data_IF_628925959160
#
_entry.id   IF_628925959160
#
_cell.length_a   1.000
_cell.length_b   1.000
_cell.length_c   1.000
_cell.angle_alpha   90.00
_cell.angle_beta   90.00
_cell.angle_gamma   90.00
#
_symmetry.space_group_name_H-M   'P 1'
#
loop_
_entity.id
_entity.type
_entity.pdbx_description
1 polymer ?
#
# COMPACT_ATOMS: atom_id res chain seq x y z
N UNK A 1 -18.76 -7.61 -23.20
CA UNK A 1 -17.90 -8.71 -23.45
C UNK A 1 -16.22 -7.69 -24.06
N UNK A 2 -15.95 -7.83 -23.47
CA UNK A 2 -14.26 -7.13 -24.15
C UNK A 2 -13.60 -7.84 -25.16
N UNK A 3 -12.81 -7.56 -25.69
CA UNK A 3 -12.27 -8.08 -27.14
C UNK A 3 -10.70 -8.41 -26.44
N UNK A 4 -10.38 -9.63 -26.52
CA UNK A 4 -9.08 -10.07 -25.96
C UNK A 4 -7.78 -9.52 -26.93
N UNK A 5 -7.25 -8.71 -26.01
CA UNK A 5 -5.43 -8.41 -26.78
C UNK A 5 -5.21 -9.16 -27.24
N UNK A 6 -4.84 -9.30 -28.59
CA UNK A 6 -3.72 -10.17 -28.96
C UNK A 6 -2.56 -9.90 -28.30
N UNK A 7 -1.90 -11.46 -28.17
CA UNK A 7 -0.27 -10.95 -27.50
C UNK A 7 0.64 -11.06 -28.97
N UNK A 8 1.69 -10.43 -28.33
CA UNK A 8 2.56 -10.08 -29.11
C UNK A 8 3.11 -11.10 -29.76
N UNK A 9 3.30 -11.41 -30.56
CA UNK A 9 3.98 -12.58 -31.57
C UNK A 9 5.32 -12.36 -31.55
N UNK A 10 6.39 -13.65 -30.76
CA UNK A 10 7.75 -13.20 -31.19
C UNK A 10 7.75 -13.67 -32.35
N UNK A 11 8.51 -12.88 -32.90
CA UNK A 11 8.82 -13.41 -34.76
C UNK A 11 10.47 -14.47 -34.02
N UNK A 12 10.14 -15.39 -34.31
CA UNK A 12 11.44 -15.89 -34.67
C UNK A 12 12.78 -15.63 -35.58
N UNK A 13 13.49 -15.97 -35.27
CA UNK A 13 15.00 -15.88 -36.35
C UNK A 13 14.21 -15.38 -37.42
N UNK A 14 14.92 -14.51 -38.30
CA UNK A 14 14.02 -14.89 -39.97
C UNK A 14 13.99 -16.15 -40.72
N UNK A 15 15.86 -15.63 -41.05
CA UNK A 15 16.67 -16.77 -41.44
C UNK A 15 17.66 -16.91 -40.63
N UNK A 16 18.12 -18.14 -40.19
CA UNK A 16 19.20 -18.70 -39.13
C UNK A 16 20.37 -18.17 -39.95
N UNK A 17 20.83 -18.65 -41.12
CA UNK A 17 22.17 -18.24 -41.87
C UNK A 17 22.56 -16.91 -42.05
N UNK A 18 21.23 -16.37 -42.36
CA UNK A 18 21.82 -14.08 -42.30
C UNK A 18 21.78 -14.22 -40.85
N UNK A 19 21.35 -14.88 -40.06
CA UNK A 19 21.76 -13.98 -38.68
C UNK A 19 23.22 -14.05 -37.99
N UNK A 20 23.65 -15.57 -38.70
CA UNK A 20 25.06 -16.35 -38.62
C UNK A 20 26.05 -15.57 -38.95
N UNK A 21 25.91 -15.48 -40.55
CA UNK A 21 26.86 -14.53 -40.91
C UNK A 21 27.10 -13.05 -40.87
N UNK A 22 25.99 -12.28 -40.07
CA UNK A 22 25.99 -11.15 -39.69
C UNK A 22 27.01 -11.16 -38.44
N UNK A 23 26.71 -12.43 -37.64
CA UNK A 23 27.89 -12.40 -36.36
C UNK A 23 28.98 -12.95 -36.65
N UNK A 24 28.92 -13.57 -37.84
CA UNK A 24 30.45 -13.79 -38.22
C UNK A 24 31.34 -12.42 -38.62
N UNK A 25 30.55 -11.78 -39.21
CA UNK A 25 31.21 -10.78 -40.12
C UNK A 25 31.31 -9.64 -38.82
N UNK A 26 30.39 -9.37 -37.64
CA UNK A 26 30.51 -8.72 -36.50
C UNK A 26 31.64 -9.08 -35.50
N UNK A 27 32.21 -10.61 -35.80
CA UNK A 27 33.46 -10.87 -35.05
C UNK A 27 34.78 -11.15 -35.60
N UNK A 28 34.56 -10.97 -36.86
CA UNK A 28 35.75 -11.00 -37.91
C UNK A 28 36.97 -10.10 -37.17
N UNK A 29 36.46 -8.47 -36.90
CA UNK A 29 37.22 -7.36 -36.41
C UNK A 29 38.07 -7.20 -35.09
N UNK A 30 36.85 -8.24 -34.01
CA UNK A 30 37.14 -8.30 -32.92
C UNK A 30 38.08 -9.27 -32.42
N UNK A 31 39.28 -9.21 -32.16
CA UNK A 31 40.48 -9.80 -31.23
C UNK A 31 40.08 -9.80 -29.99
N UNK A 32 40.17 -11.22 -29.37
CA UNK A 32 40.15 -11.52 -28.39
C UNK A 32 41.24 -10.71 -27.55
N UNK A 33 42.21 -9.49 -27.76
CA UNK A 33 42.77 -8.54 -27.15
C UNK A 33 43.06 -8.22 -25.79
N UNK A 34 44.01 -8.35 -24.60
CA UNK A 34 43.98 -8.11 -23.54
C UNK A 34 43.54 -6.68 -23.31
N UNK A 35 42.71 -6.15 -22.49
CA UNK A 35 42.62 -4.41 -22.24
C UNK A 35 43.89 -4.20 -22.75
N UNK A 36 43.83 -2.51 -23.51
CA UNK A 36 44.93 -1.79 -23.47
C UNK A 36 45.64 -1.34 -22.44
N UNK A 37 44.40 -1.33 -21.29
CA UNK A 37 45.01 -0.48 -20.50
C UNK A 37 44.76 -1.25 -19.09
N UNK A 38 45.45 -1.60 -18.27
CA UNK A 38 45.39 -2.66 -17.19
C UNK A 38 44.23 -2.04 -15.79
N UNK A 39 44.20 -0.92 -15.37
CA UNK A 39 44.17 -0.20 -14.65
C UNK A 39 42.55 1.10 -14.69
N UNK A 40 42.15 0.60 -15.93
CA UNK A 40 41.10 1.49 -16.86
C UNK A 40 39.89 0.47 -16.57
N UNK A 41 39.13 1.04 -15.32
CA UNK A 41 37.48 0.89 -15.39
C UNK A 41 36.84 1.32 -15.88
N UNK A 42 36.01 1.24 -17.38
CA UNK A 42 35.12 1.91 -17.84
C UNK A 42 33.74 1.86 -16.92
N UNK A 43 33.40 3.46 -16.61
CA UNK A 43 32.01 3.70 -16.29
C UNK A 43 30.89 3.33 -16.71
N UNK A 44 30.00 2.52 -16.28
CA UNK A 44 28.80 1.80 -16.91
C UNK A 44 28.00 2.72 -18.00
N UNK A 45 27.60 2.68 -19.43
CA UNK A 45 27.02 3.78 -19.78
C UNK A 45 25.45 4.28 -19.26
N UNK A 46 24.85 3.61 -18.63
CA UNK A 46 24.32 3.96 -17.43
C UNK A 46 24.16 5.33 -16.64
N UNK A 47 25.46 4.87 -15.98
CA UNK A 47 25.89 6.19 -15.02
C UNK A 47 26.50 7.20 -16.13
N UNK A 48 26.72 7.13 -17.12
CA UNK A 48 26.87 8.54 -18.00
C UNK A 48 25.39 9.20 -18.75
N UNK A 49 24.35 8.48 -18.86
CA UNK A 49 23.45 8.57 -18.99
C UNK A 49 22.29 9.62 -18.27
N UNK A 50 22.84 8.98 -16.17
CA UNK A 50 22.23 9.62 -15.79
C UNK A 50 23.04 11.06 -15.68
N UNK A 51 24.31 11.10 -15.83
CA UNK A 51 25.24 12.17 -15.91
C UNK A 51 24.87 13.69 -16.90
N UNK A 52 24.32 12.61 -18.00
CA UNK A 52 24.22 13.53 -19.36
C UNK A 52 22.64 14.18 -18.90
N UNK A 53 21.51 13.38 -18.30
CA UNK A 53 20.46 13.57 -17.98
C UNK A 53 20.48 14.83 -16.83
N UNK A 54 20.89 14.90 -15.82
CA UNK A 54 21.51 15.44 -14.63
C UNK A 54 21.73 17.16 -15.40
N UNK A 55 22.77 17.23 -16.19
CA UNK A 55 23.16 17.71 -17.10
C UNK A 55 22.24 18.89 -17.62
N UNK A 56 21.24 17.94 -18.72
CA UNK A 56 20.21 18.04 -19.58
C UNK A 56 19.10 18.91 -18.27
N UNK A 57 19.34 18.52 -17.22
CA UNK A 57 18.29 19.44 -16.34
C UNK A 57 18.75 20.64 -15.38
N UNK A 58 19.77 20.68 -15.72
CA UNK A 58 20.48 21.94 -14.61
C UNK A 58 20.77 23.10 -16.24
N UNK A 59 21.06 22.62 -17.26
CA UNK A 59 21.50 23.41 -17.83
C UNK A 59 19.83 24.22 -18.34
N UNK A 60 19.70 24.78 -18.66
CA UNK A 60 18.46 25.94 -18.95
C UNK A 60 17.61 25.52 -20.67
N UNK A 61 18.76 24.71 -21.45
CA UNK A 61 18.38 24.13 -22.59
C UNK A 61 17.41 23.49 -22.80
N UNK A 62 17.51 22.80 -21.50
CA UNK A 62 15.94 21.72 -20.65
C UNK A 62 14.84 22.00 -20.65
N UNK A 63 13.83 22.02 -21.30
CA UNK A 63 12.53 22.80 -20.88
C UNK A 63 12.12 22.02 -19.47
N UNK A 64 12.71 21.81 -18.58
CA UNK A 64 12.15 21.31 -17.48
C UNK A 64 11.71 22.75 -16.75
N UNK A 65 10.67 22.98 -16.01
CA UNK A 65 10.30 24.06 -15.53
C UNK A 65 10.40 23.47 -14.03
N UNK A 66 11.15 24.15 -13.29
CA UNK A 66 11.65 24.04 -12.08
C UNK A 66 10.52 24.53 -11.16
N UNK A 67 9.46 23.52 -11.16
CA UNK A 67 8.55 24.01 -9.49
C UNK A 67 9.04 24.48 -8.40
N UNK A 68 8.82 26.23 -7.76
CA UNK A 68 9.60 26.92 -6.94
C UNK A 68 8.74 26.01 -5.94
N UNK A 69 9.73 25.22 -4.52
CA UNK A 69 8.79 25.26 -3.12
C UNK A 69 8.25 25.97 -2.94
N UNK A 70 6.74 26.02 -2.68
CA UNK A 70 6.49 27.72 -1.53
C UNK A 70 6.81 27.03 -0.29
N UNK A 71 7.58 28.04 -0.09
CA UNK A 71 7.92 28.44 1.23
C UNK A 71 6.70 28.86 2.14
N UNK A 72 6.33 28.32 2.97
CA UNK A 72 4.83 28.93 3.40
C UNK A 72 4.82 27.77 4.33
N UNK A 73 5.12 28.19 6.10
CA UNK A 73 4.57 27.46 6.89
C UNK A 73 3.07 28.12 7.57
N UNK A 74 2.13 27.31 7.65
CA UNK A 74 0.85 27.85 7.43
C UNK A 74 0.43 28.92 8.18
N UNK A 75 0.30 30.05 8.45
CA UNK A 75 0.09 31.07 9.27
C UNK A 75 -1.72 31.06 9.45
N UNK A 76 -2.29 30.36 9.09
CA UNK A 76 -3.84 30.08 8.90
C UNK A 76 -4.77 29.16 9.78
N UNK A 77 -5.46 29.35 10.37
CA UNK A 77 -6.40 27.92 10.93
C UNK A 77 -6.64 26.93 9.71
N UNK A 78 -6.86 26.05 9.61
CA UNK A 78 -6.93 24.18 8.94
C UNK A 78 -8.68 24.59 8.37
N UNK A 79 -8.35 24.74 6.87
CA UNK A 79 -10.10 25.24 6.16
C UNK A 79 -10.15 24.04 5.21
N UNK A 80 -11.02 22.62 5.09
CA UNK A 80 -11.23 22.09 4.28
C UNK A 80 -12.59 22.40 3.49
N UNK A 81 -13.08 23.62 3.40
CA UNK A 81 -14.21 23.32 2.96
C UNK A 81 -13.73 24.33 1.08
N UNK A 82 -12.73 24.72 1.29
CA UNK A 82 -12.15 24.33 -0.32
C UNK A 82 -11.76 23.21 -1.08
N UNK A 83 -11.43 22.09 0.23
CA UNK A 83 -11.27 21.03 -0.61
C UNK A 83 -13.24 20.66 -1.34
N UNK A 84 -14.21 21.09 -0.99
CA UNK A 84 -15.47 20.70 -1.53
C UNK A 84 -15.41 20.72 -3.14
N UNK A 85 -15.42 19.35 -4.13
CA UNK A 85 -16.14 19.71 -5.07
C UNK A 85 -15.43 18.15 -5.54
N UNK A 86 -16.64 17.92 -6.22
CA UNK A 86 -16.34 16.88 -6.92
C UNK A 86 -14.75 16.41 -7.49
N UNK A 87 -14.03 15.60 -7.46
CA UNK A 87 -12.93 15.36 -8.45
C UNK A 87 -12.91 15.01 -9.63
N UNK A 88 -11.87 14.61 -10.56
CA UNK A 88 -12.17 14.43 -12.01
C UNK A 88 -12.26 12.70 -11.74
N UNK A 89 -13.87 12.53 -12.78
CA UNK A 89 -14.32 10.98 -12.97
C UNK A 89 -13.49 10.12 -13.47
N UNK A 90 -12.67 9.19 -13.05
CA UNK A 90 -12.38 8.39 -14.04
C UNK A 90 -13.30 7.12 -14.69
N UNK A 91 -12.88 7.07 -15.75
CA UNK A 91 -12.96 6.30 -16.86
C UNK A 91 -13.91 4.84 -15.97
N UNK A 92 -15.05 4.66 -15.93
CA UNK A 92 -15.91 3.66 -15.91
C UNK A 92 -16.71 4.21 -14.05
N UNK A 93 -16.11 5.04 -14.10
CA UNK A 93 -16.81 5.39 -12.54
C UNK A 93 -17.99 6.26 -12.52
N UNK A 94 -19.22 5.91 -12.56
CA UNK A 94 -20.65 6.51 -12.72
C UNK A 94 -21.23 7.23 -11.37
N UNK A 95 -20.46 7.37 -10.61
CA UNK A 95 -20.57 7.74 -9.04
C UNK A 95 -20.14 8.98 -8.82
N UNK A 96 -20.40 9.94 -8.47
CA UNK A 96 -19.94 11.65 -8.00
C UNK A 96 -19.58 11.13 -6.38
N UNK A 97 -18.28 11.56 -6.10
CA UNK A 97 -18.43 11.67 -4.63
C UNK A 97 -19.13 12.62 -3.60
N UNK A 98 -19.40 12.25 -2.95
CA UNK A 98 -20.41 12.71 -1.90
C UNK A 98 -19.86 14.34 -1.08
N UNK A 99 -20.93 15.01 -1.22
CA UNK A 99 -20.22 16.15 -0.46
C UNK A 99 -19.80 15.99 0.69
N UNK A 100 -18.56 16.35 0.99
CA UNK A 100 -18.09 16.65 2.55
C UNK A 100 -18.43 17.65 3.31
N UNK A 101 -19.10 17.61 4.40
CA UNK A 101 -19.01 18.64 5.69
C UNK A 101 -18.01 19.85 5.36
N UNK A 102 -18.37 20.61 5.60
CA UNK A 102 -17.98 21.75 5.94
C UNK A 102 -16.61 22.23 6.48
N UNK A 103 -15.65 21.55 7.08
CA UNK A 103 -15.11 21.62 8.67
C UNK A 103 -14.04 22.62 8.05
N UNK A 104 -13.85 23.39 9.04
CA UNK A 104 -12.85 24.53 9.47
C UNK A 104 -12.50 24.25 11.12
N UNK A 105 -11.27 24.50 11.37
CA UNK A 105 -10.23 25.04 12.63
C UNK A 105 -11.10 26.05 12.90
N UNK A 106 -11.60 25.97 14.32
CA UNK A 106 -12.07 27.04 15.09
C UNK A 106 -11.03 27.93 15.67
N UNK A 107 -11.03 29.16 16.01
CA UNK A 107 -10.34 30.10 17.12
C UNK A 107 -10.14 29.33 18.24
N UNK A 108 -8.55 29.39 18.80
CA UNK A 108 -8.49 28.34 20.18
C UNK A 108 -8.41 27.07 20.19
N UNK A 109 -9.36 26.63 19.02
CA UNK A 109 -9.22 25.05 18.76
C UNK A 109 -7.66 24.10 18.83
N UNK A 110 -7.92 23.34 19.77
CA UNK A 110 -6.50 22.18 19.45
C UNK A 110 -6.42 21.79 17.96
N UNK A 111 -4.99 21.11 17.75
CA UNK A 111 -4.72 20.58 16.02
C UNK A 111 -5.62 19.27 17.20
N UNK A 112 -5.37 18.19 17.89
CA UNK A 112 -6.18 17.33 18.50
C UNK A 112 -7.77 17.49 18.24
N UNK A 113 -8.44 18.13 18.70
CA UNK A 113 -9.93 18.31 19.02
C UNK A 113 -10.37 18.68 17.42
N UNK A 114 -9.94 19.48 16.21
CA UNK A 114 -9.94 19.60 15.26
C UNK A 114 -9.43 17.95 14.60
N UNK A 115 -8.92 17.57 14.23
CA UNK A 115 -8.48 16.34 13.87
C UNK A 115 -9.84 15.24 14.26
N UNK A 116 -9.75 15.38 15.64
CA UNK A 116 -11.02 14.22 16.17
C UNK A 116 -12.68 14.48 15.58
N UNK A 117 -13.01 15.85 15.69
CA UNK A 117 -13.75 16.51 14.48
C UNK A 117 -14.01 15.87 13.43
N UNK A 118 -12.90 16.04 12.55
CA UNK A 118 -12.51 15.50 11.12
C UNK A 118 -12.71 13.63 10.87
N UNK A 119 -12.26 12.98 11.65
CA UNK A 119 -12.59 11.69 12.07
C UNK A 119 -14.06 11.15 12.25
N UNK A 120 -14.80 11.86 13.46
CA UNK A 120 -16.20 11.72 13.32
C UNK A 120 -16.58 11.68 12.54
N UNK A 121 -16.72 13.13 11.56
CA UNK A 121 -17.49 13.31 10.04
C UNK A 121 -17.18 12.56 9.02
N UNK A 122 -16.02 12.02 8.97
CA UNK A 122 -15.38 10.67 7.90
C UNK A 122 -15.88 9.25 8.20
N UNK A 123 -16.00 9.19 10.14
CA UNK A 123 -16.97 7.65 10.09
C UNK A 123 -18.30 7.95 9.67
N UNK A 124 -19.03 9.07 10.11
CA UNK A 124 -20.31 9.30 9.64
C UNK A 124 -20.67 9.29 7.86
N UNK A 125 -19.87 9.53 7.45
CA UNK A 125 -19.42 9.55 5.81
C UNK A 125 -20.06 8.10 5.65
N UNK A 126 -18.98 7.51 6.27
CA UNK A 126 -18.34 5.73 6.08
C UNK A 126 -19.49 4.84 6.65
N UNK A 127 -20.14 4.98 7.46
CA UNK A 127 -21.28 4.43 7.84
C UNK A 127 -22.42 4.89 7.34
N UNK A 128 -23.11 6.19 6.54
CA UNK A 128 -23.76 6.00 5.86
C UNK A 128 -23.48 5.75 4.70
N UNK A 129 -22.53 5.59 3.74
CA UNK A 129 -22.52 5.12 2.39
C UNK A 129 -22.43 3.42 2.80
N UNK A 130 -22.55 2.52 3.75
CA UNK A 130 -22.81 1.59 4.28
C UNK A 130 -24.24 1.32 4.35
N UNK A 131 -25.19 2.26 4.97
CA UNK A 131 -26.26 1.90 4.92
C UNK A 131 -26.97 2.30 3.87
N UNK A 132 -26.39 3.15 3.10
CA UNK A 132 -27.46 3.37 1.78
C UNK A 132 -26.81 1.91 0.71
N UNK A 133 -25.72 1.03 0.77
CA UNK A 133 -25.71 0.12 0.25
C UNK A 133 -26.34 -1.22 1.04
N UNK A 134 -26.70 -1.19 1.87
CA UNK A 134 -27.39 -2.42 2.60
C UNK A 134 -28.86 -1.82 2.58
N UNK A 135 -29.35 -0.73 2.85
CA UNK A 135 -31.19 -0.53 2.43
C UNK A 135 -31.28 0.35 0.98
N UNK A 136 -30.40 0.18 0.41
CA UNK A 136 -30.74 0.60 -1.49
C UNK A 136 -31.35 1.96 -1.20
N UNK A 137 -30.85 3.04 -0.19
CA UNK A 137 -30.89 4.15 -0.25
C UNK A 137 -29.96 5.13 -0.52
N UNK A 138 -30.22 6.76 -1.08
CA UNK A 138 -29.59 8.07 -1.30
C UNK A 138 -29.56 8.77 -0.46
N UNK A 139 -29.01 9.36 0.73
CA UNK A 139 -29.04 9.94 1.35
C UNK A 139 -28.34 11.31 0.70
N UNK A 140 -29.16 12.31 1.06
CA UNK A 140 -28.63 13.58 -0.13
C UNK A 140 -28.05 14.98 0.54
N UNK A 141 -26.92 15.60 0.35
CA UNK A 141 -26.52 16.37 1.19
C UNK A 141 -26.18 17.53 0.30
N UNK A 142 -26.14 19.12 1.32
CA UNK A 142 -26.14 20.14 0.90
C UNK A 142 -24.48 20.42 0.18
N UNK A 143 -24.23 21.34 -0.23
CA UNK A 143 -22.99 22.39 -0.43
C UNK A 143 -22.21 22.22 0.76
N UNK A 144 -23.03 22.45 2.20
CA UNK A 144 -22.19 22.29 3.43
C UNK A 144 -21.96 20.68 3.88
N UNK A 145 -22.61 19.87 3.29
CA UNK A 145 -22.87 18.79 3.69
C UNK A 145 -23.08 18.23 5.05
N UNK A 146 -24.55 19.50 4.69
CA UNK A 146 -25.78 18.95 5.50
C UNK A 146 -26.75 17.72 4.91
N UNK A 147 -27.14 17.29 5.46
CA UNK A 147 -28.42 16.15 4.92
C UNK A 147 -29.27 16.33 5.15
N UNK A 148 -29.66 16.58 4.11
CA UNK A 148 -31.29 17.38 3.19
C UNK A 148 -32.41 16.71 3.22
N UNK A 149 -31.96 15.03 2.97
CA UNK A 149 -33.14 13.96 2.66
C UNK A 149 -32.58 12.90 2.30
N UNK A 150 -33.68 11.94 2.48
CA UNK A 150 -33.67 10.26 1.90
C UNK A 150 -34.47 9.95 1.12
N UNK A 151 -33.51 10.02 -0.03
CA UNK A 151 -33.90 9.26 -1.30
C UNK A 151 -34.12 7.53 -1.55
N UNK A 152 -35.06 7.08 -2.06
CA UNK A 152 -35.07 5.52 -2.52
C UNK A 152 -33.61 5.22 -3.77
N UNK A 153 -33.00 4.20 -3.64
CA UNK A 153 -31.85 3.86 -4.66
C UNK A 153 -32.11 3.54 -5.60
N UNK A 154 -31.90 3.68 -6.66
CA UNK A 154 -32.02 3.42 -8.42
C UNK A 154 -31.59 1.48 -8.19
N UNK A 155 -33.04 0.95 -8.12
CA UNK A 155 -32.26 -0.47 -8.44
C UNK A 155 -31.35 -1.06 -9.60
N UNK A 156 -31.22 -0.61 -10.59
CA UNK A 156 -30.64 -0.45 -11.80
C UNK A 156 -28.93 -0.65 -11.37
N UNK A 157 -28.55 0.53 -10.62
CA UNK A 157 -27.29 0.20 -9.92
C UNK A 157 -27.02 -0.78 -8.96
N UNK A 158 -27.84 -1.35 -8.41
CA UNK A 158 -27.32 -2.36 -7.58
C UNK A 158 -26.83 -3.64 -7.99
N UNK A 159 -25.46 -3.68 -7.54
CA UNK A 159 -24.63 -4.90 -7.75
C UNK A 159 -25.33 -6.18 -7.32
N UNK A 160 -25.22 -7.00 -8.67
CA UNK A 160 -25.92 -8.35 -8.81
C UNK A 160 -26.37 -9.49 -7.24
N UNK A 161 -25.59 -8.98 -6.80
CA UNK A 161 -25.50 -9.77 -5.36
C UNK A 161 -26.04 -9.19 -4.28
N UNK A 162 -26.31 -7.49 -4.35
CA UNK A 162 -27.52 -7.63 -3.41
C UNK A 162 -29.35 -7.65 -4.40
N UNK A 163 -28.72 -7.60 -5.54
CA UNK A 163 -30.46 -8.11 -6.17
C UNK A 163 -30.64 -9.27 -5.80
N UNK A 164 -29.61 -9.94 -5.79
CA UNK A 164 -30.37 -11.49 -5.19
C UNK A 164 -30.80 -11.64 -4.04
N UNK A 165 -29.77 -11.19 -3.45
CA UNK A 165 -30.48 -10.88 -1.58
C UNK A 165 -31.82 -10.34 -1.81
N UNK A 166 -32.21 -9.18 -2.29
CA UNK A 166 -33.57 -8.45 -2.13
C UNK A 166 -34.72 -9.41 -2.70
N UNK A 167 -34.13 -9.87 -4.17
CA UNK A 167 -35.19 -11.19 -4.62
C UNK A 167 -35.39 -12.10 -3.71
N UNK A 168 -34.40 -12.95 -2.92
CA UNK A 168 -34.71 -13.77 -1.97
C UNK A 168 -35.42 -13.33 -0.50
N UNK A 169 -35.07 -12.10 -0.09
CA UNK A 169 -36.15 -11.77 1.03
C UNK A 169 -37.31 -11.71 0.71
N UNK A 170 -37.60 -11.32 -0.63
CA UNK A 170 -39.14 -11.13 -1.25
C UNK A 170 -39.99 -12.70 -1.47
N UNK A 171 -38.96 -13.09 -2.13
CA UNK A 171 -39.20 -14.66 -2.23
C UNK A 171 -40.05 -15.42 -1.24
N UNK A 172 -39.09 -15.34 0.09
CA UNK A 172 -39.04 -16.05 1.29
C UNK A 172 -40.04 -15.48 1.91
N UNK A 173 -40.49 -13.85 2.26
CA UNK A 173 -41.80 -13.57 2.54
C UNK A 173 -42.74 -13.88 1.74
N UNK A 174 -42.85 -13.85 0.37
CA UNK A 174 -44.07 -14.15 -0.25
C UNK A 174 -44.43 -15.99 -0.22
N UNK A 175 -43.37 -16.31 0.43
CA UNK A 175 -43.72 -18.30 0.42
C UNK A 175 -43.71 -18.01 2.10
N UNK A 176 -44.02 -17.42 2.95
CA UNK A 176 -44.49 -17.13 4.54
C UNK A 176 -43.45 -17.76 4.99
N UNK A 177 -41.70 -17.66 4.80
CA UNK A 177 -40.95 -17.94 5.60
C UNK A 177 -40.32 -16.82 5.98
N UNK A 178 -40.96 -17.17 7.73
CA UNK A 178 -40.34 -16.33 8.94
C UNK A 178 -38.88 -16.53 8.85
N UNK A 179 -38.19 -15.51 9.36
CA UNK A 179 -36.84 -16.06 9.69
C UNK A 179 -36.92 -16.40 10.88
N UNK A 180 -36.41 -18.05 10.65
CA UNK A 180 -36.37 -19.13 12.34
C UNK A 180 -35.30 -18.28 12.97
N UNK A 181 -36.50 -18.01 13.84
CA UNK A 181 -35.78 -17.44 15.17
C UNK A 181 -34.80 -17.84 15.97
N UNK A 182 -34.68 -19.33 15.79
CA UNK A 182 -33.64 -20.13 15.75
C UNK A 182 -32.13 -20.43 15.17
N UNK A 183 -32.49 -19.77 13.95
CA UNK A 183 -31.71 -19.64 12.97
C UNK A 183 -30.60 -18.63 13.49
N UNK A 184 -31.61 -17.38 13.33
CA UNK A 184 -30.95 -16.09 14.23
C UNK A 184 -30.54 -15.72 15.48
N UNK A 185 -31.29 -17.26 16.73
CA UNK A 185 -30.63 -17.01 17.90
C UNK A 185 -29.07 -17.74 17.86
N UNK A 186 -29.12 -18.93 16.80
CA UNK A 186 -27.88 -19.71 16.70
C UNK A 186 -26.76 -18.67 16.41
N UNK A 187 -26.62 -17.92 15.27
CA UNK A 187 -26.07 -17.27 14.44
C UNK A 187 -25.70 -15.77 15.63
N UNK A 188 -26.49 -15.43 16.55
CA UNK A 188 -26.27 -14.59 17.15
C UNK A 188 -25.06 -14.94 18.78
N UNK A 189 -25.88 -16.00 19.05
CA UNK A 189 -25.08 -17.33 19.81
C UNK A 189 -23.55 -17.18 19.05
N UNK A 190 -23.54 -17.76 18.05
CA UNK A 190 -21.62 -17.70 17.61
C UNK A 190 -21.37 -16.54 17.29
N UNK A 191 -21.61 -15.33 16.88
CA UNK A 191 -21.37 -14.12 17.10
C UNK A 191 -20.82 -13.86 18.62
N UNK A 192 -21.49 -13.80 19.53
CA UNK A 192 -21.22 -13.74 21.17
C UNK A 192 -19.91 -14.55 21.51
N UNK A 193 -19.93 -16.26 21.31
CA UNK A 193 -18.49 -16.94 21.19
C UNK A 193 -17.29 -16.21 20.84
N UNK A 194 -17.17 -16.09 19.62
CA UNK A 194 -16.29 -14.73 18.78
C UNK A 194 -15.63 -14.01 19.65
N UNK A 195 -16.61 -13.50 20.24
CA UNK A 195 -16.23 -11.85 20.40
C UNK A 195 -15.49 -11.60 21.87
N UNK A 196 -16.28 -12.99 22.58
CA UNK A 196 -15.43 -13.53 23.93
C UNK A 196 -14.05 -13.97 23.74
N UNK A 197 -13.55 -14.88 22.94
CA UNK A 197 -12.70 -15.90 22.48
C UNK A 197 -11.95 -14.41 22.09
N UNK A 198 -12.01 -13.22 21.41
CA UNK A 198 -11.38 -11.69 21.22
C UNK A 198 -10.81 -11.32 22.16
N UNK A 199 -11.88 -11.13 22.72
CA UNK A 199 -11.41 -10.35 23.63
C UNK A 199 -10.57 -11.03 25.35
N UNK A 200 -10.50 -12.32 25.30
CA UNK A 200 -9.69 -13.48 26.02
C UNK A 200 -8.80 -13.43 25.85
N UNK A 201 -8.04 -12.92 24.30
CA UNK A 201 -6.66 -13.19 23.65
C UNK A 201 -6.16 -11.62 23.96
N UNK A 202 -6.62 -10.74 24.47
CA UNK A 202 -5.83 -9.50 24.93
C UNK A 202 -5.27 -9.38 26.82
N UNK A 203 -5.94 -9.94 27.54
CA UNK A 203 -5.84 -10.26 28.75
C UNK A 203 -5.52 -11.59 29.33
N UNK A 204 -4.32 -12.07 29.37
CA UNK A 204 -4.10 -13.34 30.23
C UNK A 204 -4.27 -14.67 29.76
N UNK A 205 -3.56 -15.67 29.13
CA UNK A 205 -3.18 -16.97 29.70
C UNK A 205 -4.18 -17.58 28.34
N UNK A 206 -2.99 -18.43 28.34
CA UNK A 206 -2.56 -19.18 27.21
C UNK A 206 -3.70 -20.61 27.24
N UNK A 207 -4.27 -20.46 25.53
CA UNK A 207 -4.95 -21.55 24.97
C UNK A 207 -4.84 -21.47 23.59
N UNK A 208 -3.87 -22.11 23.08
CA UNK A 208 -2.80 -21.82 21.98
C UNK A 208 -3.88 -22.79 20.81
N UNK A 209 -5.05 -22.71 20.13
CA UNK A 209 -5.34 -22.75 19.67
C UNK A 209 -4.55 -23.99 18.33
N UNK A 210 -4.83 -25.39 18.16
CA UNK A 210 -4.21 -26.26 17.47
C UNK A 210 -3.75 -25.58 16.16
N UNK A 211 -3.10 -25.13 15.23
CA UNK A 211 -3.19 -24.77 13.88
C UNK A 211 -3.57 -25.94 13.44
N UNK A 212 -4.27 -26.12 12.15
CA UNK A 212 -4.88 -26.82 11.52
C UNK A 212 -3.52 -27.54 10.50
N UNK A 213 -3.99 -29.05 9.80
CA UNK A 213 -2.65 -29.92 9.43
C UNK A 213 -1.79 -28.56 8.38
N UNK A 214 -3.04 -28.13 7.27
CA UNK A 214 -2.42 -27.04 6.24
C UNK A 214 -2.04 -25.98 6.93
N UNK A 215 -2.48 -25.37 7.67
CA UNK A 215 -1.53 -24.16 8.58
C UNK A 215 -0.30 -24.01 8.94
N UNK A 216 -0.17 -25.41 9.72
CA UNK A 216 0.92 -25.97 10.49
C UNK A 216 2.15 -25.84 9.02
N UNK A 217 1.92 -26.47 7.84
CA UNK A 217 2.32 -26.77 7.01
C UNK A 217 2.96 -25.63 6.23
N UNK A 218 2.33 -24.79 5.99
CA UNK A 218 2.22 -22.98 5.09
C UNK A 218 3.65 -22.56 6.40
N UNK A 219 3.07 -22.61 7.62
CA UNK A 219 3.77 -21.69 8.72
C UNK A 219 4.87 -22.38 8.74
N UNK A 220 5.39 -23.85 8.43
CA UNK A 220 6.84 -24.28 8.35
C UNK A 220 7.84 -24.55 6.92
N UNK A 221 6.62 -24.11 6.03
CA UNK A 221 7.15 -23.40 4.40
C UNK A 221 7.46 -22.18 3.92
N UNK A 222 7.07 -21.37 4.99
CA UNK A 222 6.91 -19.71 5.49
C UNK A 222 8.57 -19.40 5.31
N UNK A 223 9.61 -19.41 6.34
CA UNK A 223 10.71 -19.59 6.87
C UNK A 223 11.38 -19.93 5.87
N UNK A 224 11.33 -21.26 5.51
CA UNK A 224 12.05 -21.48 3.71
C UNK A 224 11.83 -20.96 2.33
N UNK A 225 10.28 -20.18 2.41
CA UNK A 225 10.53 -19.36 1.48
C UNK A 225 11.22 -17.81 1.70
N UNK A 226 11.10 -17.40 2.66
CA UNK A 226 11.81 -16.51 3.30
C UNK A 226 13.61 -16.38 3.16
N UNK A 227 13.97 -17.55 3.39
CA UNK A 227 15.36 -18.34 3.42
C UNK A 227 15.70 -17.80 1.70
N UNK A 228 14.97 -18.15 0.91
CA UNK A 228 15.23 -18.61 -0.87
C UNK A 228 15.22 -17.29 -1.45
N UNK A 229 14.40 -16.23 -0.74
CA UNK A 229 14.27 -14.70 -1.29
C UNK A 229 15.07 -14.25 -0.38
N UNK A 230 15.72 -14.39 0.45
CA UNK A 230 17.20 -13.23 1.33
C UNK A 230 18.42 -13.99 0.75
N UNK A 231 18.23 -15.35 0.14
CA UNK A 231 19.73 -15.67 -0.73
C UNK A 231 20.41 -15.32 -2.15
N UNK A 232 19.18 -13.96 -1.93
CA UNK A 232 19.66 -12.71 -2.58
C UNK A 232 20.72 -11.70 -2.66
N UNK A 233 20.73 -11.46 -1.15
CA UNK A 233 21.56 -11.37 -0.13
C UNK A 233 22.31 -11.83 0.66
N UNK A 234 22.95 -13.14 0.30
CA UNK A 234 23.70 -13.58 1.20
C UNK A 234 24.20 -12.62 1.77
N UNK A 235 24.51 -13.47 3.26
CA UNK A 235 25.85 -12.76 4.39
C UNK A 235 27.39 -12.76 3.76
N UNK A 236 27.41 -11.89 2.93
CA UNK A 236 29.04 -11.63 2.57
C UNK A 236 29.96 -11.39 3.80
N UNK A 237 30.99 -12.96 4.08
CA UNK A 237 31.87 -12.71 4.91
C UNK A 237 33.30 -12.29 4.10
N UNK A 238 33.62 -11.22 4.98
CA UNK A 238 34.91 -11.04 4.48
C UNK A 238 35.90 -12.08 5.33
N UNK A 239 36.82 -12.24 3.94
CA UNK A 239 38.37 -13.14 3.84
C UNK A 239 39.81 -12.57 4.72
N UNK A 240 39.64 -12.80 6.10
CA UNK A 240 40.88 -11.53 6.68
C UNK A 240 41.81 -12.68 6.13
N UNK A 241 43.00 -12.61 5.86
CA UNK A 241 44.50 -13.02 5.43
C UNK A 241 45.58 -12.51 6.72
N UNK A 242 46.24 -13.54 6.77
CA UNK A 242 47.54 -13.40 7.70
C UNK A 242 47.98 -12.40 7.99
N UNK A 243 48.09 -11.74 8.63
CA UNK A 243 48.88 -10.38 8.53
C UNK A 243 48.06 -9.02 8.45
N UNK A 244 46.91 -9.14 8.25
CA UNK A 244 46.09 -7.96 7.86
C UNK A 244 45.15 -7.16 9.26
N UNK A 245 45.53 -5.91 9.96
CA UNK A 245 45.04 -5.73 11.00
C UNK A 245 43.43 -5.30 10.77
N UNK A 246 42.20 -5.47 11.05
CA UNK A 246 40.90 -5.55 11.67
C UNK A 246 40.95 -4.32 12.42
N UNK A 247 40.06 -3.31 12.02
CA UNK A 247 39.50 -2.19 12.42
C UNK A 247 38.57 -2.41 13.18
N UNK A 248 38.23 -2.02 14.57
CA UNK A 248 36.97 -1.94 15.66
C UNK A 248 36.01 -0.99 14.86
N UNK A 249 34.87 -1.62 14.93
CA UNK A 249 33.64 -0.94 14.18
C UNK A 249 33.34 0.10 14.67
N UNK A 250 33.25 1.13 14.24
CA UNK A 250 32.70 2.80 14.78
C UNK A 250 32.15 2.64 15.64
N UNK A 251 32.24 3.46 16.73
CA UNK A 251 31.61 3.46 18.11
C UNK A 251 30.57 4.54 18.08
N UNK A 252 29.06 4.04 18.22
CA UNK A 252 27.88 5.21 18.12
C UNK A 252 27.63 5.94 19.53
N UNK A 253 28.26 7.45 19.56
CA UNK A 253 28.66 8.46 20.33
C UNK A 253 27.32 8.58 20.66
N UNK A 254 26.16 8.51 19.55
CA UNK A 254 24.57 9.09 19.90
C UNK A 254 23.55 7.87 20.38
N UNK A 255 23.22 8.51 21.32
CA UNK A 255 22.07 7.89 21.94
C UNK A 255 21.00 7.86 21.33
N UNK A 256 19.95 6.89 21.48
CA UNK A 256 18.68 6.43 20.85
C UNK A 256 17.83 7.13 21.05
N UNK A 257 16.71 7.95 20.39
CA UNK A 257 16.04 8.62 20.79
C UNK A 257 14.59 8.34 21.42
N UNK A 258 14.90 9.27 22.76
CA UNK A 258 13.63 8.63 23.94
C UNK A 258 14.48 7.25 25.22
N UNK A 259 15.44 8.03 25.24
CA UNK A 259 16.00 7.41 26.32
C UNK A 259 16.55 8.55 27.32
N UNK A 260 16.07 8.35 28.89
CA UNK A 260 16.96 9.49 29.40
C UNK A 260 18.30 9.96 29.85
N UNK A 261 18.51 11.40 29.60
CA UNK A 261 20.06 11.73 29.71
C UNK A 261 20.71 11.49 30.75
N UNK A 262 20.42 10.81 31.84
CA UNK A 262 20.78 10.86 32.86
C UNK A 262 20.91 9.08 33.40
N UNK A 263 20.26 8.43 32.51
CA UNK A 263 20.45 6.85 32.65
C UNK A 263 21.91 6.56 32.10
N UNK A 264 22.17 5.51 33.25
CA UNK A 264 23.99 5.04 33.31
C UNK A 264 23.76 4.15 31.78
N UNK A 265 24.96 4.07 31.25
CA UNK A 265 24.92 2.71 29.75
C UNK A 265 25.07 1.77 30.38
N UNK A 266 24.44 0.23 30.52
CA UNK A 266 24.79 -0.78 30.64
C UNK A 266 25.70 -0.86 29.60
N UNK A 267 27.30 -1.02 29.91
CA UNK A 267 28.10 -1.72 29.12
C UNK A 267 28.33 -3.63 29.37
N UNK A 268 27.24 -3.67 28.67
CA UNK A 268 27.41 -5.45 28.59
C UNK A 268 29.26 -5.50 27.97
N UNK A 269 29.61 -6.25 29.02
CA UNK A 269 31.20 -6.78 28.70
C UNK A 269 32.06 -6.80 29.47
N UNK A 270 32.19 -6.27 31.01
CA UNK A 270 33.07 -6.45 31.73
C UNK A 270 32.81 -7.89 32.71
N UNK A 271 33.99 -8.61 32.01
CA UNK A 271 33.80 -10.21 32.56
C UNK A 271 35.64 -9.92 33.01
N UNK A 272 35.08 -9.65 34.88
CA UNK A 272 36.45 -10.20 35.51
C UNK A 272 37.23 -11.40 34.91
#
# INVERSE_FOLDING_TARGET
MGRKIPGKKHHGVKDPFIQKLRRELTLQDKVNAPPTKLDYQEIPKSVLEIGRLRELAKSSSGKFKQKKKKKGGRKGLVDLQKLNGSGPLLPGMDQHDKNLPALRQKYGESENTFLGRIETATSDLINEIKMEAQHNVVVNRDRSGVVTGVQKGNKKNLNEAARRKIRKSVQDFHLGKKPDEEKMAKKEKMLMKKLKTTQQTSEGGSQKKRLGKKQRQKLKMAPKKLEKELDGMGRRYEEVRFGETVHEPPHLKKRPRGVDPNSKVVREGTIY
#
